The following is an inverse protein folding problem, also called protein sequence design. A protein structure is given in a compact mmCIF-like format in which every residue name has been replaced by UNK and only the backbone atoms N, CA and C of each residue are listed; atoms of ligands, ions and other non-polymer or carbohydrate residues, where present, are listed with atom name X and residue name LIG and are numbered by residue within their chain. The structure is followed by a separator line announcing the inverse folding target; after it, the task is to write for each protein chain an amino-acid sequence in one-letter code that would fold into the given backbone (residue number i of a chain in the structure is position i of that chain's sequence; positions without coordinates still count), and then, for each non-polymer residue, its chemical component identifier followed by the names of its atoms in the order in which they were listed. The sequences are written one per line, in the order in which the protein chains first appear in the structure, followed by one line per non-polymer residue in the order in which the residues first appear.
data_IF_291610597216
#
_entry.id   IF_291610597216
#
_cell.length_a   1.000
_cell.length_b   1.000
_cell.length_c   1.000
_cell.angle_alpha   90.00
_cell.angle_beta   90.00
_cell.angle_gamma   90.00
#
_symmetry.space_group_name_H-M   'P 1'
#
loop_
_entity.id
_entity.type
_entity.pdbx_description
1 polymer ?
#
# COMPACT_ATOMS: atom_id res chain seq x y z
N UNK A 1 0.89 11.67 9.13
CA UNK A 1 0.60 10.05 10.03
C UNK A 1 -0.44 9.76 8.95
N UNK A 2 0.26 8.62 7.49
CA UNK A 2 -0.46 7.80 6.88
C UNK A 2 -1.47 6.79 7.56
N UNK A 3 -2.20 6.80 6.68
CA UNK A 3 -3.84 6.09 7.25
C UNK A 3 -3.61 4.95 6.36
N UNK A 4 -3.58 3.40 7.08
CA UNK A 4 -3.47 2.14 6.78
C UNK A 4 -4.51 1.60 5.66
N UNK A 5 -5.28 2.31 5.84
CA UNK A 5 -6.63 2.19 4.70
C UNK A 5 -6.58 2.92 3.35
N UNK A 6 -5.97 4.38 3.53
CA UNK A 6 -5.71 5.19 2.59
C UNK A 6 -4.92 3.95 1.63
N UNK A 7 -3.39 4.16 2.28
CA UNK A 7 -2.44 2.95 1.30
C UNK A 7 -2.88 2.01 0.56
N UNK A 8 -3.82 1.08 1.21
CA UNK A 8 -4.57 -0.10 0.99
C UNK A 8 -5.57 0.32 -0.18
N UNK A 9 -6.11 1.12 0.03
CA UNK A 9 -6.86 2.17 -1.61
C UNK A 9 -6.06 2.47 -2.47
N UNK A 10 -4.84 3.38 -2.35
CA UNK A 10 -4.03 2.98 -3.24
C UNK A 10 -3.41 2.05 -3.89
N UNK A 11 -2.73 1.15 -3.07
CA UNK A 11 -2.51 0.15 -3.25
C UNK A 11 -3.07 -0.69 -4.80
N UNK A 12 -4.89 -0.89 -4.04
CA UNK A 12 -5.85 -1.32 -5.31
C UNK A 12 -5.90 -0.67 -6.64
N UNK A 13 -5.80 0.39 -5.96
CA UNK A 13 -5.91 1.11 -7.47
C UNK A 13 -4.60 1.45 -8.43
N UNK A 14 -3.28 1.09 -8.09
CA UNK A 14 -2.37 0.71 -9.02
C UNK A 14 -2.17 -0.67 -9.34
N UNK A 15 -2.99 -1.39 -8.82
CA UNK A 15 -3.45 -2.65 -9.38
C UNK A 15 -4.25 -3.05 -10.41
N UNK A 16 -5.33 -2.37 -10.22
CA UNK A 16 -6.22 -2.12 -11.29
C UNK A 16 -5.82 -1.00 -12.77
N UNK A 17 -4.75 -0.25 -11.91
CA UNK A 17 -4.53 0.54 -13.23
C UNK A 17 -3.52 0.19 -13.88
N UNK A 18 -2.28 -0.87 -13.50
CA UNK A 18 -1.63 -1.65 -13.79
C UNK A 18 -2.30 -2.81 -15.35
N UNK A 19 -3.44 -3.28 -14.86
CA UNK A 19 -4.37 -3.81 -16.16
C UNK A 19 -4.62 -3.25 -17.17
N UNK A 20 -4.72 -1.83 -17.14
CA UNK A 20 -4.78 -1.49 -18.14
C UNK A 20 -3.27 -0.53 -19.10
N UNK A 21 -2.17 -1.08 -18.85
CA UNK A 21 -1.15 -0.89 -19.34
C UNK A 21 -0.95 -2.18 -20.36
N UNK A 22 -0.33 -1.82 -21.89
CA UNK A 22 0.50 -2.59 -22.49
C UNK A 22 1.83 -2.69 -22.33
N UNK A 23 2.21 -2.14 -21.53
CA UNK A 23 3.73 -1.67 -21.66
C UNK A 23 4.39 -3.38 -20.30
N UNK A 24 5.10 -4.12 -20.49
CA UNK A 24 5.52 -4.79 -19.24
C UNK A 24 6.03 -4.02 -18.36
N UNK A 25 6.53 -3.28 -18.23
CA UNK A 25 7.66 -2.61 -17.13
C UNK A 25 7.01 -1.58 -16.46
N UNK A 26 6.19 -0.92 -16.96
CA UNK A 26 5.03 -0.26 -16.38
C UNK A 26 4.04 -1.09 -15.24
N UNK A 27 3.90 -1.81 -16.02
CA UNK A 27 2.63 -2.90 -15.58
C UNK A 27 3.57 -3.57 -14.21
N UNK A 28 5.00 -4.26 -14.12
CA UNK A 28 5.48 -4.62 -12.83
C UNK A 28 5.92 -3.66 -12.12
N UNK A 29 6.25 -2.16 -12.51
CA UNK A 29 6.14 -1.08 -11.54
C UNK A 29 5.10 -1.03 -10.65
N UNK A 30 4.27 -0.66 -11.41
CA UNK A 30 2.57 -0.60 -10.50
C UNK A 30 2.71 -1.74 -9.72
N UNK A 31 2.82 -2.71 -9.82
CA UNK A 31 2.56 -3.73 -9.24
C UNK A 31 3.43 -3.61 -7.71
N UNK A 32 4.88 -3.44 -7.94
CA UNK A 32 5.70 -3.19 -7.00
C UNK A 32 5.13 -2.39 -6.20
N UNK A 33 4.86 -1.28 -7.05
CA UNK A 33 4.30 0.28 -5.68
C UNK A 33 3.24 -0.78 -4.65
N UNK A 34 1.96 -1.34 -5.54
CA UNK A 34 1.09 -1.60 -4.95
C UNK A 34 1.69 -2.10 -3.58
N UNK A 35 2.76 -3.59 -3.81
CA UNK A 35 3.32 -4.18 -2.99
C UNK A 35 3.70 -3.24 -1.68
N UNK A 36 4.81 -2.65 -2.14
CA UNK A 36 5.34 -1.48 -1.07
C UNK A 36 4.31 -0.54 -0.22
N UNK A 37 2.82 0.05 -0.98
CA UNK A 37 2.47 0.42 0.23
C UNK A 37 1.39 -0.76 1.05
N UNK A 38 1.08 -1.94 0.33
CA UNK A 38 0.27 -2.82 1.61
C UNK A 38 1.39 -2.95 2.27
N UNK A 39 2.50 -3.24 2.61
CA UNK A 39 3.41 -3.85 3.49
C UNK A 39 3.87 -2.12 4.13
N UNK A 40 3.96 -0.88 3.79
CA UNK A 40 4.08 0.17 4.76
C UNK A 40 2.80 -0.06 5.77
N UNK A 41 1.38 -0.57 5.06
CA UNK A 41 0.34 -0.56 6.27
C UNK A 41 0.44 -1.34 7.11
N UNK A 42 0.49 -2.09 6.66
CA UNK A 42 1.22 -3.34 7.87
C UNK A 42 2.25 -2.89 8.53
N UNK A 43 2.92 -2.29 8.10
CA UNK A 43 3.92 -2.19 8.89
C UNK A 43 3.35 -1.18 10.04
N UNK A 44 2.67 -0.20 9.73
CA UNK A 44 2.12 1.13 10.78
C UNK A 44 0.96 0.20 11.66
N UNK A 45 0.19 -0.40 11.27
CA UNK A 45 -0.72 -1.22 12.18
C UNK A 45 0.04 -2.34 12.65
N UNK A 46 1.08 -2.80 12.57
CA UNK A 46 2.25 -3.74 13.49
C UNK A 46 2.62 -2.95 14.65
N UNK A 47 2.88 -1.48 14.46
CA UNK A 47 3.07 0.02 15.32
C UNK A 47 2.49 0.15 15.90
N UNK A 48 1.14 -0.10 16.15
CA UNK A 48 -0.66 0.45 16.33
C UNK A 48 -0.55 -0.40 17.45
N UNK A 49 -0.56 -1.70 16.96
CA UNK A 49 -0.77 -2.57 17.89
C UNK A 49 0.28 -3.22 19.09
N UNK A 50 1.51 -2.38 18.61
CA UNK A 50 2.40 -2.89 19.72
C UNK A 50 2.58 -1.87 20.53
N UNK A 51 2.28 -0.55 20.41
CA UNK A 51 1.97 0.99 21.43
C UNK A 51 1.10 1.61 21.11
N UNK A 52 0.02 0.62 21.75
CA UNK A 52 -1.79 1.35 22.06
C UNK A 52 -1.43 2.91 23.08
N UNK A 53 -0.93 2.57 23.40
CA UNK A 53 -0.78 3.99 24.42
C UNK A 53 0.09 5.09 23.52
N UNK A 54 0.39 5.43 22.49
CA UNK A 54 0.67 6.56 21.82
C UNK A 54 -0.16 6.94 20.84
N UNK A 55 -1.49 6.26 20.73
CA UNK A 55 -3.04 6.58 20.42
C UNK A 55 -3.53 7.53 20.70
N UNK A 56 -3.54 7.78 21.68
CA UNK A 56 -4.33 9.29 22.58
C UNK A 56 -4.37 10.32 22.08
#
# INVERSE_FOLDING_TARGET
MEDPQKLRELAAWYREFAEKTANPSIWEARLRMAEDLEHEATLIEASRQRHPELAA
#
